data_IF_235797030902
#
_entry.id   IF_235797030902
#
_cell.length_a   1.000
_cell.length_b   1.000
_cell.length_c   1.000
_cell.angle_alpha   90.00
_cell.angle_beta   90.00
_cell.angle_gamma   90.00
#
_symmetry.space_group_name_H-M   'P 1'
#
loop_
_entity.id
_entity.type
_entity.pdbx_description
1 polymer ?
#
# COMPACT_ATOMS: atom_id res chain seq x y z
N UNK A 1 9.34 26.49 0.70
CA UNK A 1 8.18 25.39 1.16
C UNK A 1 7.69 25.27 -0.54
N UNK A 2 7.52 23.82 -0.97
CA UNK A 2 7.15 23.41 -2.17
C UNK A 2 6.04 23.28 -2.05
N UNK A 3 4.69 24.29 -3.00
CA UNK A 3 3.36 24.39 -3.09
C UNK A 3 2.99 23.90 -4.26
N UNK A 4 2.28 22.31 -4.05
CA UNK A 4 1.74 21.48 -5.22
C UNK A 4 0.79 22.82 -6.69
N UNK A 5 1.65 22.24 -7.54
CA UNK A 5 1.17 22.96 -8.76
C UNK A 5 -0.04 22.06 -9.25
N UNK A 6 -1.36 22.21 -8.99
CA UNK A 6 -2.45 21.39 -9.55
C UNK A 6 -2.50 21.41 -11.37
N UNK A 7 -1.60 22.12 -11.95
CA UNK A 7 -0.94 22.25 -13.45
C UNK A 7 -0.47 21.27 -13.86
N UNK A 8 0.61 20.75 -13.02
CA UNK A 8 1.15 20.19 -13.29
C UNK A 8 0.97 18.16 -12.53
N UNK A 9 -0.16 18.19 -12.39
CA UNK A 9 -0.75 17.29 -11.90
C UNK A 9 -1.87 16.60 -12.85
N UNK A 10 -1.17 15.13 -12.80
CA UNK A 10 -2.59 14.26 -13.76
C UNK A 10 -2.27 12.60 -13.48
N UNK A 11 -3.53 12.07 -13.54
CA UNK A 11 -3.58 10.63 -13.04
C UNK A 11 -3.15 10.05 -14.73
N UNK A 12 -2.45 9.03 -14.37
CA UNK A 12 -1.96 7.79 -15.13
C UNK A 12 -2.39 6.73 -15.09
N UNK A 13 -3.57 6.25 -16.32
CA UNK A 13 -4.12 4.66 -16.33
C UNK A 13 -2.68 4.38 -17.16
N UNK A 14 -2.80 2.96 -16.22
CA UNK A 14 -1.58 1.75 -16.75
C UNK A 14 -2.40 1.08 -17.55
N UNK A 15 -2.48 0.22 -18.49
CA UNK A 15 -2.27 -0.27 -18.71
C UNK A 15 -1.58 -1.78 -19.01
N UNK A 16 -1.66 -3.03 -19.86
CA UNK A 16 -0.53 -3.62 -20.14
C UNK A 16 0.67 -3.05 -21.28
N UNK A 17 0.05 -2.02 -22.12
CA UNK A 17 0.46 -1.54 -23.41
C UNK A 17 0.28 -0.28 -23.85
N UNK A 18 0.21 0.26 -22.74
CA UNK A 18 -0.21 2.05 -22.93
C UNK A 18 -0.07 2.51 -21.34
N UNK A 19 -0.09 3.73 -20.89
CA UNK A 19 0.54 4.94 -20.29
C UNK A 19 -0.56 6.16 -20.28
N UNK A 20 -1.38 6.10 -20.04
CA UNK A 20 -2.38 7.09 -20.94
C UNK A 20 -2.75 8.50 -19.49
N UNK A 21 -1.79 9.67 -19.94
CA UNK A 21 -2.06 10.68 -18.92
C UNK A 21 -3.34 11.57 -19.14
N UNK A 22 -4.22 11.78 -18.01
CA UNK A 22 -5.28 12.73 -17.93
C UNK A 22 -4.88 13.70 -16.75
N UNK A 23 -5.26 14.89 -17.03
CA UNK A 23 -4.69 16.00 -16.42
C UNK A 23 -6.04 15.89 -15.13
N UNK A 24 -5.04 16.40 -13.60
CA UNK A 24 -6.30 15.94 -12.55
C UNK A 24 -8.02 17.24 -12.98
N UNK A 25 -7.68 18.23 -13.33
CA UNK A 25 -8.77 19.40 -13.72
C UNK A 25 -9.82 18.66 -14.93
N UNK A 26 -9.25 17.51 -15.56
CA UNK A 26 -10.54 17.12 -16.49
C UNK A 26 -10.34 15.31 -16.50
N UNK A 27 -10.26 15.05 -14.79
CA UNK A 27 -10.23 13.74 -14.55
C UNK A 27 -11.40 12.92 -15.00
N UNK A 28 -12.75 13.35 -15.55
CA UNK A 28 -13.61 12.87 -16.07
C UNK A 28 -13.36 12.25 -17.31
N UNK A 29 -12.36 12.80 -18.16
CA UNK A 29 -11.90 12.33 -20.05
C UNK A 29 -11.76 10.74 -19.62
N UNK A 30 -11.20 10.34 -18.16
CA UNK A 30 -10.75 8.90 -18.13
C UNK A 30 -11.59 7.64 -18.27
N UNK A 31 -12.95 8.19 -18.26
CA UNK A 31 -14.50 7.26 -19.10
C UNK A 31 -14.24 7.70 -19.79
N UNK A 32 -13.98 8.18 -20.95
CA UNK A 32 -13.97 7.90 -22.35
C UNK A 32 -12.40 7.31 -22.80
N UNK A 33 -11.93 7.14 -21.95
CA UNK A 33 -10.47 5.93 -23.06
C UNK A 33 -10.86 4.30 -23.17
N UNK A 34 -10.96 4.27 -24.29
CA UNK A 34 -11.30 2.76 -24.78
C UNK A 34 -10.87 1.67 -23.99
N UNK A 35 -9.28 1.63 -23.25
CA UNK A 35 -8.93 0.91 -22.23
C UNK A 35 -9.54 1.16 -20.77
N UNK A 36 -10.62 2.01 -19.90
CA UNK A 36 -11.03 2.11 -19.23
C UNK A 36 -12.06 1.09 -19.09
N UNK A 37 -12.60 0.35 -18.30
CA UNK A 37 -13.74 -0.68 -18.09
C UNK A 37 -14.37 0.02 -17.20
N UNK A 38 -15.69 0.69 -16.93
CA UNK A 38 -16.56 1.89 -15.73
C UNK A 38 -17.05 0.69 -14.93
N UNK A 39 -17.43 -0.58 -15.27
CA UNK A 39 -17.27 -1.68 -14.04
C UNK A 39 -16.75 -2.00 -13.41
N UNK A 40 -15.18 -2.28 -13.75
CA UNK A 40 -13.93 -2.12 -12.73
C UNK A 40 -13.50 -1.57 -11.72
N UNK A 41 -13.38 -2.03 -10.73
CA UNK A 41 -13.16 -0.64 -9.49
C UNK A 41 -11.52 -0.32 -9.87
N UNK A 42 -11.59 0.62 -9.68
CA UNK A 42 -10.32 1.80 -9.53
C UNK A 42 -9.42 1.68 -8.37
N UNK A 43 -8.19 1.18 -9.01
CA UNK A 43 -6.97 1.78 -7.64
C UNK A 43 -6.14 2.92 -7.93
N UNK A 44 -6.10 3.54 -6.84
CA UNK A 44 -4.72 4.73 -7.32
C UNK A 44 -3.81 4.60 -6.58
N UNK A 45 -2.58 4.32 -7.35
CA UNK A 45 -1.53 4.27 -6.30
C UNK A 45 -0.91 5.12 -6.65
N UNK A 46 -0.45 5.47 -5.37
CA UNK A 46 -0.20 7.51 -4.52
C UNK A 46 1.53 6.69 -4.21
N UNK A 47 2.73 7.56 -5.27
CA UNK A 47 4.30 7.13 -4.62
C UNK A 47 4.78 8.17 -4.01
N UNK A 48 5.46 7.43 -2.57
CA UNK A 48 6.07 8.46 -2.23
C UNK A 48 7.05 9.41 -2.25
N UNK A 49 8.01 9.73 -1.14
CA UNK A 49 9.05 11.12 -1.27
C UNK A 49 10.17 10.41 -2.52
N UNK A 50 10.70 11.44 -3.12
CA UNK A 50 12.09 10.50 -4.11
C UNK A 50 11.67 9.54 -5.04
N UNK A 51 10.15 9.23 -5.63
CA UNK A 51 9.56 8.14 -6.31
C UNK A 51 9.90 8.90 -7.57
N UNK A 52 10.49 8.47 -8.80
CA UNK A 52 9.72 8.91 -10.03
C UNK A 52 9.08 7.83 -11.07
N UNK A 53 8.20 8.52 -12.04
CA UNK A 53 7.59 7.68 -13.23
C UNK A 53 7.65 6.78 -13.13
N UNK A 54 9.44 6.12 -13.30
CA UNK A 54 10.35 4.96 -13.35
C UNK A 54 10.67 4.00 -12.23
N UNK A 55 9.65 3.92 -11.24
CA UNK A 55 10.15 3.86 -9.50
C UNK A 55 10.13 1.80 -9.91
N UNK A 56 10.50 1.23 -9.23
CA UNK A 56 10.92 -0.08 -9.41
C UNK A 56 9.32 -0.38 -8.62
N UNK A 57 8.87 0.42 -7.45
CA UNK A 57 7.60 0.26 -7.17
C UNK A 57 6.54 0.24 -8.07
N UNK A 58 6.75 1.42 -9.27
CA UNK A 58 5.55 1.05 -9.89
C UNK A 58 5.09 -0.01 -11.03
N UNK A 59 6.28 0.10 -11.56
CA UNK A 59 6.58 -1.28 -12.30
C UNK A 59 5.87 -2.79 -12.25
N UNK A 60 6.44 -3.05 -10.69
CA UNK A 60 5.78 -4.55 -10.17
C UNK A 60 4.06 -4.05 -9.86
N UNK A 61 3.88 -3.03 -9.62
CA UNK A 61 2.17 -2.48 -9.20
C UNK A 61 1.59 -2.89 -10.58
N UNK A 62 2.03 -1.96 -11.48
CA UNK A 62 1.43 -2.26 -12.88
C UNK A 62 1.07 -3.84 -13.65
N UNK A 63 2.15 -4.05 -13.10
CA UNK A 63 2.56 -5.93 -13.40
C UNK A 63 1.85 -6.64 -12.98
N UNK A 64 1.60 -6.71 -11.76
CA UNK A 64 0.54 -7.33 -10.96
C UNK A 64 -0.43 -7.04 -11.13
N UNK A 65 -1.10 -6.06 -11.46
CA UNK A 65 -2.81 -5.37 -11.45
C UNK A 65 -2.69 -6.14 -12.88
N UNK A 66 -2.17 -6.01 -14.03
CA UNK A 66 -2.52 -6.17 -15.38
C UNK A 66 -2.57 -7.60 -15.23
N UNK A 67 -1.49 -8.47 -14.68
CA UNK A 67 -1.74 -10.11 -14.34
C UNK A 67 -2.86 -10.52 -14.03
N UNK A 68 -3.52 -9.76 -13.14
CA UNK A 68 -4.86 -10.03 -12.28
C UNK A 68 -5.64 -9.97 -13.49
N UNK A 69 -6.00 -8.41 -13.53
CA UNK A 69 -6.91 -8.45 -14.74
C UNK A 69 -8.30 -7.82 -13.76
N UNK A 70 -8.90 -7.27 -14.44
CA UNK A 70 -10.60 -6.71 -13.69
C UNK A 70 -10.29 -5.80 -12.64
N UNK A 71 -9.38 -4.42 -13.15
CA UNK A 71 -9.42 -3.42 -12.18
C UNK A 71 -8.46 -2.29 -13.29
N UNK A 72 -9.31 -0.73 -13.26
CA UNK A 72 -8.34 -0.05 -13.73
C UNK A 72 -7.36 0.64 -12.73
N UNK A 73 -6.03 0.43 -13.36
CA UNK A 73 -4.74 0.50 -12.33
C UNK A 73 -4.18 2.12 -12.65
N UNK A 74 -5.08 3.00 -12.05
CA UNK A 74 -3.61 4.48 -11.94
C UNK A 74 -3.42 5.20 -11.16
N UNK A 75 -1.94 5.73 -11.51
CA UNK A 75 -1.14 6.48 -10.70
C UNK A 75 -1.78 7.86 -10.18
N UNK A 76 -1.45 8.03 -9.11
CA UNK A 76 -1.93 9.33 -8.76
C UNK A 76 -1.25 10.33 -8.70
N UNK A 77 -1.41 11.96 -8.91
CA UNK A 77 -0.88 13.25 -9.36
C UNK A 77 0.99 13.14 -8.96
N UNK A 78 1.25 12.84 -10.11
CA UNK A 78 2.80 12.56 -10.33
C UNK A 78 3.08 14.45 -10.39
N UNK A 79 3.41 15.15 -9.00
CA UNK A 79 4.43 15.99 -9.10
C UNK A 79 5.58 16.02 -7.76
N UNK A 80 6.87 16.56 -8.29
CA UNK A 80 7.53 16.47 -7.62
C UNK A 80 7.66 16.11 -6.37
N UNK A 81 6.99 17.05 -5.74
CA UNK A 81 6.99 16.56 -3.80
C UNK A 81 5.20 16.38 -3.53
N UNK A 82 4.92 14.71 -3.68
CA UNK A 82 3.79 14.21 -3.06
C UNK A 82 3.63 13.72 -1.73
N UNK A 83 3.73 14.57 -0.67
CA UNK A 83 3.32 14.62 0.76
C UNK A 83 1.57 14.87 1.21
N UNK A 84 1.34 15.32 0.33
CA UNK A 84 -0.44 15.98 1.13
C UNK A 84 -1.43 15.58 0.07
N UNK A 85 -1.42 15.00 -1.03
CA UNK A 85 -2.59 14.60 -1.99
C UNK A 85 -3.85 14.02 -1.25
N UNK A 86 -3.77 13.63 -0.16
CA UNK A 86 -4.98 13.14 0.81
C UNK A 86 -5.66 14.06 1.40
N UNK A 87 -5.37 15.59 1.20
CA UNK A 87 -6.30 16.59 1.90
C UNK A 87 -6.78 17.00 0.81
N UNK A 88 -7.06 16.90 -0.42
CA UNK A 88 -7.46 17.47 -1.30
C UNK A 88 -9.06 16.40 -2.26
N UNK A 89 -9.02 15.06 -2.04
CA UNK A 89 -9.91 14.33 -2.52
C UNK A 89 -11.26 14.64 -2.10
N UNK A 90 -12.09 15.57 -1.87
CA UNK A 90 -13.29 15.59 -1.49
C UNK A 90 -13.84 15.12 -2.27
N UNK A 91 -14.90 14.96 -1.93
CA UNK A 91 -16.32 13.89 -2.40
C UNK A 91 -16.73 12.99 -2.97
N UNK A 92 -16.11 12.17 -2.06
CA UNK A 92 -16.86 10.47 -1.91
C UNK A 92 -16.14 9.81 -0.59
N UNK A 93 -16.81 9.02 0.03
CA UNK A 93 -16.05 7.62 1.06
C UNK A 93 -15.08 6.87 0.06
N UNK A 94 -13.83 7.03 0.26
CA UNK A 94 -13.53 5.76 -0.25
C UNK A 94 -13.65 5.48 0.48
N UNK A 95 -13.47 3.53 -0.37
CA UNK A 95 -13.60 2.27 0.62
C UNK A 95 -12.85 1.57 0.87
N UNK A 96 -11.18 2.01 0.37
CA UNK A 96 -10.41 1.28 1.32
C UNK A 96 -9.16 2.23 1.00
N UNK A 97 -8.19 2.18 2.19
CA UNK A 97 -6.82 3.15 1.71
C UNK A 97 -6.01 1.82 2.53
N UNK A 98 -4.80 1.26 1.89
CA UNK A 98 -3.79 0.43 1.87
C UNK A 98 -2.49 1.48 2.15
N UNK A 99 -1.96 1.36 3.58
CA UNK A 99 -1.07 2.04 3.84
C UNK A 99 0.08 1.27 3.37
N UNK A 100 1.20 1.36 2.96
CA UNK A 100 2.65 0.46 2.72
C UNK A 100 3.81 1.35 3.27
N UNK A 101 4.11 0.92 4.34
CA UNK A 101 4.95 1.32 5.50
C UNK A 101 4.77 2.64 5.63
N UNK A 102 4.03 3.33 6.04
CA UNK A 102 3.68 5.06 5.97
C UNK A 102 4.75 6.06 6.92
N UNK A 103 5.20 6.23 6.70
CA UNK A 103 6.26 7.12 6.62
C UNK A 103 5.62 8.36 7.83
N UNK A 104 6.41 8.51 8.92
CA UNK A 104 6.67 9.79 9.95
C UNK A 104 6.03 10.76 9.22
N UNK A 105 4.98 11.93 9.79
CA UNK A 105 5.06 12.87 8.92
C UNK A 105 6.35 13.84 9.11
N UNK A 106 6.04 14.28 7.53
CA UNK A 106 7.82 14.93 6.83
C UNK A 106 7.95 16.44 7.86
N UNK A 107 7.30 16.79 8.21
CA UNK A 107 7.62 17.90 8.53
C UNK A 107 7.90 18.63 9.89
N UNK A 108 7.52 17.77 10.97
CA UNK A 108 7.55 17.78 12.37
C UNK A 108 7.01 18.51 12.99
N UNK A 109 5.74 19.14 12.09
CA UNK A 109 4.13 19.93 12.90
C UNK A 109 3.53 18.98 12.89
N UNK A 110 2.83 18.83 14.45
CA UNK A 110 1.72 18.25 14.75
C UNK A 110 0.46 18.80 14.05
N UNK A 111 0.65 19.59 13.01
CA UNK A 111 -0.58 20.31 12.55
C UNK A 111 -0.87 19.40 11.31
N UNK A 112 -0.43 18.44 10.23
CA UNK A 112 -1.04 18.01 9.87
C UNK A 112 -0.53 16.15 9.75
N UNK A 113 -2.19 15.32 10.23
CA UNK A 113 -2.52 14.36 10.65
C UNK A 113 -1.88 13.59 9.45
N UNK A 114 -1.10 12.28 9.67
CA UNK A 114 -0.62 11.63 9.05
C UNK A 114 -2.33 10.54 8.58
N UNK A 115 -1.75 9.57 7.53
CA UNK A 115 -2.58 8.58 7.33
C UNK A 115 -3.02 7.60 8.48
N UNK A 116 -4.45 7.76 8.81
CA UNK A 116 -4.84 7.39 10.79
C UNK A 116 -6.45 6.61 10.24
N UNK A 117 -7.25 5.84 10.62
CA UNK A 117 -8.25 5.76 10.75
C UNK A 117 -9.45 6.51 10.48
N UNK A 118 -10.51 5.74 9.91
CA UNK A 118 -11.33 7.44 9.63
C UNK A 118 -11.12 8.17 8.65
N UNK A 119 -9.67 8.15 7.57
CA UNK A 119 -9.71 8.26 6.18
C UNK A 119 -10.23 8.33 4.81
N UNK A 120 -10.44 6.51 5.22
CA UNK A 120 -11.41 5.61 4.54
C UNK A 120 -12.18 4.78 5.55
N UNK A 121 -12.94 4.23 4.77
CA UNK A 121 -14.55 3.43 5.36
C UNK A 121 -13.52 1.90 6.37
N UNK A 122 -12.67 1.70 5.20
CA UNK A 122 -11.44 1.00 5.91
C UNK A 122 -9.92 1.27 5.61
N UNK A 123 -8.82 1.54 6.88
CA UNK A 123 -8.07 1.59 6.41
C UNK A 123 -7.06 0.21 6.79
N UNK A 124 -6.19 -0.43 5.57
CA UNK A 124 -5.52 -0.89 6.32
C UNK A 124 -4.08 -1.36 5.87
N UNK A 125 -2.65 -1.15 7.37
CA UNK A 125 -1.32 -1.11 7.27
C UNK A 125 -0.76 -2.00 7.05
N UNK A 126 0.39 -2.38 6.49
CA UNK A 126 1.52 -2.77 6.37
C UNK A 126 2.64 -2.57 6.83
N UNK A 127 3.16 -2.48 7.59
CA UNK A 127 4.35 -1.99 8.44
C UNK A 127 5.58 -2.95 8.10
N UNK A 128 6.93 -2.42 7.65
CA UNK A 128 8.26 -3.03 7.20
C UNK A 128 9.19 -3.13 7.51
N UNK A 129 9.59 -1.54 8.32
CA UNK A 129 10.39 -0.78 8.76
C UNK A 129 10.08 0.28 9.97
N UNK A 130 8.96 -0.62 10.93
CA UNK A 130 8.58 0.35 11.60
C UNK A 130 9.53 0.75 13.26
N UNK A 131 9.22 2.32 13.18
CA UNK A 131 9.84 2.88 14.28
C UNK A 131 11.51 3.76 13.49
N UNK A 132 11.70 3.25 12.02
CA UNK A 132 12.97 4.00 11.24
C UNK A 132 12.62 5.21 9.92
N UNK A 133 12.20 4.27 9.17
CA UNK A 133 11.74 4.77 7.85
C UNK A 133 10.02 5.28 7.56
N UNK A 134 9.61 3.65 8.41
CA UNK A 134 8.44 3.90 8.71
C UNK A 134 7.52 3.66 10.20
N UNK A 135 6.35 4.40 10.33
CA UNK A 135 5.26 4.55 11.64
C UNK A 135 5.61 2.87 12.79
N UNK A 136 5.29 3.34 13.41
CA UNK A 136 5.77 2.23 14.38
C UNK A 136 4.43 1.48 15.24
N UNK A 137 3.75 2.68 15.58
CA UNK A 137 2.16 2.69 15.55
C UNK A 137 1.21 2.29 15.36
N UNK A 138 0.02 1.77 15.14
CA UNK A 138 -0.81 1.15 14.29
C UNK A 138 -1.81 2.56 14.10
N UNK A 139 -2.36 2.84 12.88
CA UNK A 139 -2.59 3.57 12.44
C UNK A 139 -4.01 3.46 11.74
N UNK A 140 -4.34 2.12 11.17
CA UNK A 140 -5.59 1.48 10.07
C UNK A 140 -6.53 1.04 11.07
N UNK A 141 -7.27 0.35 10.76
CA UNK A 141 -8.60 -0.61 11.20
C UNK A 141 -7.49 -1.88 11.70
N UNK A 142 -7.11 -2.24 10.63
CA UNK A 142 -5.94 -3.28 11.05
C UNK A 142 -4.63 -3.26 10.34
N UNK A 143 -3.97 -3.52 11.49
CA UNK A 143 -2.38 -3.23 11.04
C UNK A 143 -1.60 -4.47 10.69
N UNK A 144 -0.40 -5.02 10.24
CA UNK A 144 0.24 -6.13 9.89
C UNK A 144 1.68 -5.80 10.29
N UNK A 145 2.01 -6.36 10.93
CA UNK A 145 4.03 -6.50 10.80
C UNK A 145 4.27 -7.89 10.56
N UNK A 146 5.15 -8.01 9.26
CA UNK A 146 5.65 -9.03 8.78
C UNK A 146 6.85 -9.63 9.47
N UNK A 147 6.98 -10.25 9.81
CA UNK A 147 8.68 -10.57 10.62
C UNK A 147 8.32 -9.71 11.71
N UNK A 148 7.11 -9.23 12.83
CA UNK A 148 7.16 -8.42 13.64
C UNK A 148 7.69 -6.84 13.83
N UNK A 149 7.97 -6.39 14.91
CA UNK A 149 8.35 -5.13 15.04
C UNK A 149 9.88 -4.61 14.86
N UNK A 150 10.57 -5.71 14.29
CA UNK A 150 12.25 -5.88 13.54
C UNK A 150 12.21 -4.77 12.61
N UNK A 151 13.29 -3.59 12.28
CA UNK A 151 13.20 -2.69 11.46
C UNK A 151 13.73 -3.17 10.16
N UNK A 152 14.60 -4.22 10.22
CA UNK A 152 15.25 -5.32 9.57
C UNK A 152 14.38 -6.58 9.08
N UNK A 153 13.61 -6.30 7.65
CA UNK A 153 13.28 -7.19 7.65
C UNK A 153 14.37 -8.81 6.90
N UNK A 154 13.87 -9.92 6.58
CA UNK A 154 14.74 -10.94 6.52
C UNK A 154 15.10 -10.77 4.53
N UNK A 155 16.39 -10.91 4.55
CA UNK A 155 16.88 -10.40 2.82
C UNK A 155 17.19 -9.08 3.40
N UNK A 156 16.99 -8.27 3.97
CA UNK A 156 18.08 -6.61 3.55
C UNK A 156 18.26 -6.19 4.48
N UNK A 157 19.52 -5.64 4.25
CA UNK A 157 20.79 -4.84 4.49
C UNK A 157 20.58 -3.72 5.00
N UNK A 158 19.93 -3.15 4.74
CA UNK A 158 19.72 -1.70 4.67
C UNK A 158 18.40 -0.76 4.74
N UNK A 159 18.18 0.17 5.33
CA UNK A 159 16.78 0.31 5.87
C UNK A 159 15.49 0.74 4.61
N UNK A 160 16.11 1.25 4.05
CA UNK A 160 15.25 0.94 2.45
C UNK A 160 15.14 0.40 1.68
N UNK A 161 15.74 -0.81 2.09
CA UNK A 161 14.89 -2.27 1.46
C UNK A 161 14.23 -3.04 1.79
N UNK A 162 13.84 -2.71 3.73
CA UNK A 162 13.09 -2.90 4.36
C UNK A 162 11.88 -2.46 4.04
N UNK A 163 11.82 -0.72 4.05
CA UNK A 163 10.97 -0.11 3.78
C UNK A 163 10.02 -0.19 2.17
N UNK A 164 11.14 -0.96 1.57
CA UNK A 164 10.64 -1.19 0.19
C UNK A 164 9.91 -2.74 0.01
N UNK A 165 9.71 -3.31 1.47
CA UNK A 165 9.08 -4.89 1.71
C UNK A 165 7.29 -4.39 1.50
N UNK A 166 6.93 -3.41 1.93
CA UNK A 166 5.47 -3.75 1.86
C UNK A 166 5.04 -3.61 0.72
N UNK A 167 5.09 -2.61 -0.15
CA UNK A 167 4.85 -2.89 -1.81
C UNK A 167 5.45 -4.15 -2.68
N UNK A 168 6.33 -4.98 -2.03
CA UNK A 168 6.68 -6.14 -2.32
C UNK A 168 5.57 -7.00 -2.33
N UNK A 169 5.24 -7.24 -0.90
CA UNK A 169 4.52 -8.29 -0.08
C UNK A 169 2.91 -7.66 -0.76
N UNK A 170 2.70 -6.25 -0.96
CA UNK A 170 1.47 -6.26 -1.51
C UNK A 170 1.35 -6.57 -2.99
N UNK A 171 2.60 -6.16 -4.10
CA UNK A 171 2.09 -6.73 -5.03
C UNK A 171 2.01 -8.41 -5.05
N UNK A 172 2.93 -8.88 -4.10
CA UNK A 172 2.83 -10.47 -4.45
C UNK A 172 1.35 -11.15 -3.88
N UNK A 173 0.58 -10.22 -3.51
CA UNK A 173 -0.41 -10.45 -3.11
C UNK A 173 -1.69 -10.53 -4.22
N UNK A 174 -1.32 -9.60 -4.91
CA UNK A 174 -2.19 -8.96 -6.06
C UNK A 174 -2.37 -9.99 -7.10
N UNK A 175 -0.66 -11.26 -7.27
CA UNK A 175 -1.20 -11.67 -8.80
C UNK A 175 -2.32 -13.18 -8.39
N UNK A 176 -3.14 -13.46 -9.16
CA UNK A 176 -3.75 -14.39 -9.55
C UNK A 176 -3.20 -15.95 -8.51
N UNK A 177 -3.99 -16.54 -7.54
CA UNK A 177 -3.22 -17.79 -7.25
C UNK A 177 -2.21 -17.23 -5.99
N UNK A 178 -2.54 -16.04 -5.53
CA UNK A 178 -1.56 -15.48 -3.99
C UNK A 178 -2.45 -14.78 -3.46
N UNK A 179 -3.58 -14.66 -3.26
CA UNK A 179 -4.47 -14.04 -2.52
C UNK A 179 -4.48 -14.13 -1.26
N UNK A 180 -4.30 -15.45 -1.12
CA UNK A 180 -4.46 -15.98 0.26
C UNK A 180 -3.15 -16.28 1.04
N UNK A 181 -2.30 -15.89 0.43
CA UNK A 181 -0.78 -16.72 0.81
C UNK A 181 0.04 -15.61 2.00
N UNK A 182 -0.44 -14.99 2.43
CA UNK A 182 -0.27 -13.52 3.60
C UNK A 182 -1.21 -13.83 4.86
N UNK A 183 -1.19 -14.82 5.25
CA UNK A 183 -1.84 -15.55 6.76
C UNK A 183 -1.07 -14.56 7.76
N UNK A 184 -1.85 -14.30 8.85
CA UNK A 184 -1.51 -13.03 9.56
C UNK A 184 -2.24 -13.32 10.92
N UNK A 185 -1.75 -13.53 11.78
CA UNK A 185 -2.79 -14.14 12.91
C UNK A 185 -2.26 -12.83 13.93
N UNK A 186 -3.47 -12.67 14.62
CA UNK A 186 -3.53 -11.40 15.39
C UNK A 186 -2.42 -12.03 16.91
N UNK A 187 -1.21 -10.88 17.22
CA UNK A 187 -0.31 -10.99 17.84
C UNK A 187 0.67 -9.80 18.05
N UNK A 188 0.42 -9.83 19.30
CA UNK A 188 1.93 -8.91 19.91
C UNK A 188 3.14 -8.57 19.79
N UNK A 189 3.54 -10.42 19.39
CA UNK A 189 4.79 -10.79 19.64
C UNK A 189 5.12 -11.82 18.52
N UNK A 190 6.08 -11.74 18.10
CA UNK A 190 6.73 -12.97 16.78
C UNK A 190 7.18 -13.53 17.49
N UNK A 191 7.70 -13.82 18.54
CA UNK A 191 7.85 -15.00 19.12
C UNK A 191 7.21 -15.89 19.70
N UNK A 192 5.78 -15.65 19.97
CA UNK A 192 4.26 -16.27 20.57
C UNK A 192 3.84 -16.45 19.08
N UNK A 193 4.27 -15.75 18.29
CA UNK A 193 3.85 -16.13 17.25
C UNK A 193 4.30 -17.78 16.08
N UNK A 194 6.08 -17.60 16.85
CA UNK A 194 6.81 -18.79 16.19
C UNK A 194 6.64 -19.84 17.11
N UNK A 195 6.14 -19.38 18.20
CA UNK A 195 6.08 -20.83 19.24
C UNK A 195 4.54 -21.35 19.08
N UNK A 196 3.59 -20.84 18.26
CA UNK A 196 2.16 -21.10 18.33
C UNK A 196 1.03 -20.93 19.47
N UNK A 197 1.78 -19.73 20.34
CA UNK A 197 0.78 -18.99 21.43
C UNK A 197 -0.17 -17.95 21.02
N UNK A 198 -0.03 -17.44 19.79
CA UNK A 198 -1.41 -16.74 19.96
C UNK A 198 -2.46 -17.63 19.47
N UNK A 199 -3.88 -16.77 20.10
CA UNK A 199 -4.94 -17.83 19.84
C UNK A 199 -5.84 -16.92 18.84
N UNK A 200 -5.58 -15.41 18.77
CA UNK A 200 -6.30 -14.49 18.09
C UNK A 200 -6.19 -14.72 16.50
N UNK A 201 -7.95 -14.70 15.95
CA UNK A 201 -8.13 -14.76 14.57
C UNK A 201 -7.06 -14.83 13.59
N UNK A 202 -7.21 -15.55 12.52
CA UNK A 202 -6.64 -15.36 11.34
C UNK A 202 -6.85 -14.10 10.26
N UNK A 203 -6.13 -13.34 9.74
CA UNK A 203 -6.15 -12.38 9.08
C UNK A 203 -5.45 -12.66 7.60
N UNK A 204 -6.00 -12.28 6.23
CA UNK A 204 -5.27 -11.88 5.41
C UNK A 204 -4.63 -10.83 4.92
N UNK A 205 -3.29 -10.98 4.73
CA UNK A 205 -2.80 -9.27 4.59
C UNK A 205 -2.69 -9.23 3.07
N UNK A 206 -3.08 -8.11 2.54
CA UNK A 206 -2.57 -7.68 0.74
C UNK A 206 -4.05 -7.50 0.31
N UNK A 207 -3.83 -7.75 -0.84
CA UNK A 207 -4.90 -7.11 -1.70
C UNK A 207 -6.83 -7.73 -1.06
N UNK A 208 -6.73 -8.88 -0.26
CA UNK A 208 -7.61 -9.65 0.08
C UNK A 208 -8.24 -9.39 1.73
N UNK A 209 -7.82 -8.54 2.22
CA UNK A 209 -7.85 -7.81 3.48
C UNK A 209 -9.19 -7.86 3.85
N UNK A 210 -9.90 -8.34 4.99
CA UNK A 210 -11.25 -8.27 5.36
C UNK A 210 -11.19 -6.91 5.34
N UNK A 211 -12.64 -6.33 5.14
CA UNK A 211 -12.61 -4.82 5.08
C UNK A 211 -13.21 -4.65 6.91
N UNK A 212 -13.68 -5.93 7.64
CA UNK A 212 -14.15 -6.03 8.63
C UNK A 212 -13.23 -6.38 9.56
N UNK A 213 -12.00 -6.64 9.10
CA UNK A 213 -10.75 -7.10 10.07
C UNK A 213 -10.21 -5.64 11.18
N UNK A 214 -10.10 -5.94 12.09
CA UNK A 214 -9.21 -5.23 12.86
C UNK A 214 -8.36 -5.49 14.19
N UNK A 215 -7.05 -4.49 14.44
CA UNK A 215 -6.60 -4.60 15.38
C UNK A 215 -4.82 -5.18 14.84
N UNK A 216 -4.30 -5.51 15.69
CA UNK A 216 -2.43 -5.87 15.09
C UNK A 216 -2.62 -7.17 15.01
N UNK A 217 -1.98 -7.68 13.72
CA UNK A 217 -1.56 -8.76 12.96
C UNK A 217 0.01 -9.27 12.53
N UNK A 218 1.02 -10.11 13.16
CA UNK A 218 1.55 -10.21 12.79
C UNK A 218 1.88 -11.72 11.65
N UNK A 219 3.14 -11.84 11.12
CA UNK A 219 2.90 -13.40 10.38
C UNK A 219 4.30 -13.09 10.34
N UNK A 220 4.82 -14.33 9.65
CA UNK A 220 6.12 -14.84 9.13
C UNK A 220 6.30 -14.81 7.71
N UNK A 221 7.59 -14.40 7.20
CA UNK A 221 7.93 -13.99 6.00
C UNK A 221 9.14 -14.67 5.35
N UNK A 222 9.54 -15.25 4.27
CA UNK A 222 10.54 -15.71 3.26
C UNK A 222 11.82 -14.52 3.76
N UNK A 223 13.37 -14.68 3.43
CA UNK A 223 14.10 -13.63 3.11
C UNK A 223 14.77 -13.42 1.44
N UNK A 224 13.59 -14.39 0.44
CA UNK A 224 13.74 -14.73 -0.67
C UNK A 224 12.33 -14.57 -1.34
N UNK A 225 12.19 -14.09 -2.34
CA UNK A 225 11.03 -14.18 -2.89
C UNK A 225 10.37 -16.12 -3.33
N UNK A 226 9.60 -16.82 -3.21
CA UNK A 226 8.39 -15.92 -2.76
C UNK A 226 8.16 -15.63 -1.36
N UNK A 227 7.92 -14.58 -1.05
CA UNK A 227 7.95 -13.84 0.03
C UNK A 227 6.76 -14.73 1.28
N UNK A 228 5.98 -14.79 0.73
CA UNK A 228 4.86 -15.92 1.63
C UNK A 228 5.54 -16.92 2.69
N UNK A 229 5.55 -17.54 3.48
CA UNK A 229 6.07 -18.65 4.37
C UNK A 229 4.94 -19.40 4.35
N UNK A 230 4.82 -20.40 3.42
CA UNK A 230 3.98 -22.06 4.00
C UNK A 230 3.81 -22.31 5.30
N UNK A 231 2.69 -22.51 5.82
CA UNK A 231 2.79 -23.25 7.08
C UNK A 231 2.39 -24.38 6.76
N UNK A 232 3.39 -24.99 6.89
CA UNK A 232 2.92 -26.58 7.13
C UNK A 232 2.65 -27.62 8.28
#
# INVERSE_FOLDING_TARGET
MVTPDINEMYFQLRTACSSISVPIQEAAQILDIEEFNVNNPVVLFITGWTSTIESDSITHMVKAFNCRGGYNFCLGAHSRICCTLFSTIYWRKIQRITGLDPANPCFGSRSLAGLQRGDAKFVDIIHTNPGVLGTRDALGDIDFYPQGYAPIKPGCRILGCSHKRAWKYYAESVYPGHELDFVATHCTSLRDLENGLCDGPEMIMGLQTNPNANGTHMLSVNRQIPWRKLIL
#
